data_IF_750186479842
#
_entry.id   IF_750186479842
#
_cell.length_a   1.000
_cell.length_b   1.000
_cell.length_c   1.000
_cell.angle_alpha   90.00
_cell.angle_beta   90.00
_cell.angle_gamma   90.00
#
_symmetry.space_group_name_H-M   'P 1'
#
loop_
_entity.id
_entity.type
_entity.pdbx_description
1 polymer ?
#
# COMPACT_ATOMS: atom_id res chain seq x y z
N UNK A 1 -20.93 5.53 43.73
CA UNK A 1 -19.75 4.54 44.73
C UNK A 1 -18.69 5.76 44.55
N UNK A 2 -18.26 6.20 46.42
CA UNK A 2 -17.19 6.72 46.61
C UNK A 2 -15.61 6.62 45.83
N UNK A 3 -15.39 6.94 45.50
CA UNK A 3 -13.80 6.82 45.04
C UNK A 3 -12.30 6.59 45.83
N UNK A 4 -11.73 5.99 45.98
CA UNK A 4 -10.87 5.37 46.86
C UNK A 4 -9.43 6.27 46.58
N UNK A 5 -8.96 6.60 47.66
CA UNK A 5 -8.15 7.43 47.57
C UNK A 5 -6.77 6.72 47.75
N UNK A 6 -5.78 7.25 46.53
CA UNK A 6 -4.46 6.59 46.25
C UNK A 6 -3.16 7.40 46.36
N UNK A 7 -2.37 6.94 46.56
CA UNK A 7 -1.29 7.99 46.42
C UNK A 7 -0.43 7.46 45.78
N UNK A 8 -0.08 7.79 44.86
CA UNK A 8 1.08 7.61 43.74
C UNK A 8 2.21 8.01 43.85
N UNK A 9 3.81 7.31 43.79
CA UNK A 9 4.70 8.14 43.18
C UNK A 9 4.94 7.93 41.66
N UNK A 10 5.06 8.76 40.83
CA UNK A 10 5.22 9.08 39.03
C UNK A 10 7.05 9.21 39.17
N UNK A 11 6.85 9.35 38.39
CA UNK A 11 8.55 9.42 38.01
C UNK A 11 8.41 11.08 37.26
N UNK A 12 9.65 11.97 37.19
CA UNK A 12 9.31 13.30 36.94
C UNK A 12 8.83 13.59 35.72
N UNK A 13 9.18 12.76 34.51
CA UNK A 13 8.57 12.96 33.33
C UNK A 13 7.38 12.83 33.08
N UNK A 14 6.90 11.71 33.67
CA UNK A 14 5.34 11.17 33.39
C UNK A 14 4.85 11.81 34.27
N UNK A 15 5.00 12.92 35.58
CA UNK A 15 4.11 13.90 35.86
C UNK A 15 4.50 14.98 35.21
N UNK A 16 4.94 15.53 34.62
CA UNK A 16 5.36 16.87 33.47
C UNK A 16 4.21 16.63 32.53
N UNK A 17 4.34 15.43 31.56
CA UNK A 17 3.08 15.07 30.49
C UNK A 17 1.72 14.82 30.99
N UNK A 18 1.51 14.39 32.37
CA UNK A 18 0.61 14.17 32.72
C UNK A 18 -0.17 16.02 33.43
N UNK A 19 0.80 16.32 33.77
CA UNK A 19 0.43 18.06 34.07
C UNK A 19 0.23 18.75 33.21
N UNK A 20 0.71 18.65 31.91
CA UNK A 20 0.78 19.31 30.53
C UNK A 20 -0.55 18.70 29.96
N UNK A 21 -1.01 17.71 29.79
CA UNK A 21 -2.23 16.79 29.40
C UNK A 21 -3.38 17.31 29.80
N UNK A 22 -3.85 18.00 31.28
CA UNK A 22 -4.36 18.29 32.27
C UNK A 22 -5.00 19.85 31.96
N UNK A 23 -3.56 20.95 30.37
CA UNK A 23 -4.37 22.22 30.79
C UNK A 23 -5.45 22.61 29.65
N UNK A 24 -5.47 21.33 29.35
CA UNK A 24 -6.97 21.34 28.01
C UNK A 24 -8.31 21.27 28.90
N UNK A 25 -9.42 22.24 28.67
CA UNK A 25 -10.63 22.28 29.60
C UNK A 25 -11.31 21.16 29.77
N UNK A 26 -11.61 20.73 30.90
CA UNK A 26 -12.71 19.57 31.30
C UNK A 26 -11.06 18.22 31.36
N UNK A 27 -10.25 17.90 30.73
CA UNK A 27 -8.96 17.12 31.69
C UNK A 27 -8.86 17.07 32.57
N UNK A 28 -8.97 16.26 34.15
CA UNK A 28 -8.45 16.18 35.33
C UNK A 28 -7.41 14.81 35.47
N UNK A 29 -6.32 15.52 36.38
CA UNK A 29 -5.22 13.92 36.31
C UNK A 29 -6.09 12.87 36.92
N UNK A 30 -6.84 12.87 37.53
CA UNK A 30 -7.56 11.92 38.39
C UNK A 30 -8.31 10.72 36.72
N UNK A 31 -9.40 12.10 36.23
CA UNK A 31 -9.62 11.16 35.12
C UNK A 31 -8.82 11.11 34.10
N UNK A 32 -7.89 11.61 33.94
CA UNK A 32 -6.80 10.65 32.38
C UNK A 32 -6.16 9.35 33.14
N UNK A 33 -5.91 9.44 34.37
CA UNK A 33 -5.18 8.15 35.19
C UNK A 33 -6.27 6.73 35.62
N UNK A 34 -7.54 7.41 35.92
CA UNK A 34 -8.81 6.39 35.94
C UNK A 34 -9.28 6.23 33.98
N UNK A 35 -8.69 6.28 32.86
CA UNK A 35 -9.07 6.30 31.74
C UNK A 35 -7.96 5.39 31.66
N UNK A 36 -6.44 5.92 32.13
CA UNK A 36 -5.60 4.75 31.16
C UNK A 36 -5.27 3.61 32.13
N UNK A 37 -6.34 3.73 33.57
CA UNK A 37 -6.26 1.86 33.87
C UNK A 37 -7.05 1.53 33.39
N UNK A 38 -8.40 1.94 32.91
CA UNK A 38 -9.57 1.30 32.20
C UNK A 38 -9.15 0.65 31.07
N UNK A 39 -8.23 1.60 30.09
CA UNK A 39 -8.06 1.33 29.01
C UNK A 39 -6.34 -0.33 29.14
N UNK A 40 -6.07 -0.28 30.39
CA UNK A 40 -5.05 -1.47 30.80
C UNK A 40 -5.49 -2.51 31.00
N UNK A 41 -6.85 -2.55 32.02
CA UNK A 41 -7.23 -3.33 32.26
C UNK A 41 -8.26 -4.01 31.31
N UNK A 42 -8.75 -3.19 30.37
CA UNK A 42 -9.49 -3.53 28.94
C UNK A 42 -8.75 -4.91 27.98
N UNK A 43 -8.89 -6.25 28.58
CA UNK A 43 -8.42 -7.17 27.00
C UNK A 43 -8.97 -6.97 26.05
N UNK A 44 -10.23 -6.81 25.54
CA UNK A 44 -11.16 -5.99 24.25
C UNK A 44 -10.10 -4.86 23.73
N UNK A 45 -9.63 -4.09 24.31
CA UNK A 45 -8.80 -2.95 24.00
C UNK A 45 -8.11 -3.06 22.96
N UNK A 46 -6.90 -4.30 23.82
CA UNK A 46 -6.18 -4.96 23.00
C UNK A 46 -6.37 -5.96 21.97
N UNK A 47 -6.84 -6.63 21.98
CA UNK A 47 -6.89 -7.77 21.36
C UNK A 47 -7.72 -7.38 20.12
N UNK A 48 -8.99 -6.28 20.23
CA UNK A 48 -10.06 -5.97 19.50
C UNK A 48 -8.80 -4.85 18.26
N UNK A 49 -7.73 -4.02 18.62
CA UNK A 49 -6.35 -3.68 17.44
C UNK A 49 -5.91 -4.61 16.77
N UNK A 50 -4.86 -5.64 17.82
CA UNK A 50 -4.85 -6.96 16.96
C UNK A 50 -5.25 -7.49 16.09
N UNK A 51 -6.32 -7.91 16.46
CA UNK A 51 -7.67 -8.79 15.22
C UNK A 51 -7.50 -7.54 13.88
N UNK A 52 -8.13 -6.38 14.21
CA UNK A 52 -8.28 -5.38 13.23
C UNK A 52 -7.22 -5.07 12.37
N UNK A 53 -5.77 -5.20 12.64
CA UNK A 53 -4.50 -5.24 12.03
C UNK A 53 -4.47 -6.76 11.38
N UNK A 54 -4.38 -7.92 11.67
CA UNK A 54 -4.32 -9.12 11.56
C UNK A 54 -5.29 -9.18 9.87
N UNK A 55 -6.62 -9.55 10.41
CA UNK A 55 -7.94 -9.16 9.31
C UNK A 55 -7.42 -8.31 7.94
N UNK A 56 -6.95 -7.03 8.05
CA UNK A 56 -6.46 -6.38 6.83
C UNK A 56 -5.23 -6.81 6.66
N UNK A 57 -4.00 -7.40 7.17
CA UNK A 57 -2.97 -8.09 6.53
C UNK A 57 -3.57 -9.30 6.04
N UNK A 58 -4.35 -10.17 6.05
CA UNK A 58 -5.08 -11.09 5.85
C UNK A 58 -5.99 -10.86 4.44
N UNK A 59 -6.16 -9.99 4.12
CA UNK A 59 -6.93 -8.91 3.05
C UNK A 59 -5.65 -8.45 2.01
N UNK A 60 -5.03 -8.19 2.56
CA UNK A 60 -3.15 -7.36 2.14
C UNK A 60 -2.79 -8.80 1.25
N UNK A 61 -2.58 -9.88 2.00
CA UNK A 61 -2.01 -11.14 1.53
C UNK A 61 -2.95 -11.81 0.29
N UNK A 62 -4.09 -11.71 0.53
CA UNK A 62 -4.88 -12.36 -0.64
C UNK A 62 -4.92 -11.64 -2.21
N UNK A 63 -5.06 -10.22 -1.83
CA UNK A 63 -4.81 -9.08 -2.83
C UNK A 63 -3.02 -9.24 -3.44
N UNK A 64 -2.51 -9.67 -2.71
CA UNK A 64 -0.94 -9.57 -2.84
C UNK A 64 -1.15 -10.89 -4.16
N UNK A 65 -1.64 -11.67 -3.86
CA UNK A 65 -1.59 -13.13 -4.31
C UNK A 65 -2.54 -13.10 -5.88
N UNK A 66 -3.51 -12.58 -5.45
CA UNK A 66 -4.32 -11.92 -7.32
C UNK A 66 -3.76 -10.93 -7.81
N UNK A 67 -2.38 -10.41 -7.20
CA UNK A 67 -1.67 -9.27 -8.37
C UNK A 67 -0.85 -10.32 -9.18
N UNK A 68 -0.30 -10.89 -8.15
CA UNK A 68 1.13 -12.37 -8.30
C UNK A 68 0.65 -13.25 -9.47
N UNK A 69 -0.58 -13.20 -9.21
CA UNK A 69 -1.47 -14.76 -10.79
C UNK A 69 -1.41 -13.49 -11.89
N UNK A 70 -1.74 -12.21 -11.79
CA UNK A 70 -2.18 -11.70 -12.90
C UNK A 70 -1.18 -10.73 -13.74
N UNK A 71 0.40 -10.37 -12.67
CA UNK A 71 1.37 -10.93 -13.33
C UNK A 71 2.22 -11.87 -14.53
N UNK A 72 1.86 -12.65 -13.70
CA UNK A 72 1.89 -14.51 -13.83
C UNK A 72 1.28 -14.49 -15.20
N UNK A 73 0.01 -14.45 -15.33
CA UNK A 73 -0.42 -14.29 -16.92
C UNK A 73 -0.20 -13.38 -18.25
N UNK A 74 0.12 -11.92 -17.07
CA UNK A 74 0.64 -10.84 -18.21
C UNK A 74 2.19 -11.86 -18.65
N UNK A 75 3.18 -12.30 -18.02
CA UNK A 75 4.57 -12.69 -18.50
C UNK A 75 3.91 -13.66 -19.51
N UNK A 76 2.99 -15.06 -19.54
CA UNK A 76 3.06 -16.28 -20.12
C UNK A 76 2.21 -15.19 -21.50
N UNK A 77 1.08 -13.97 -21.57
CA UNK A 77 0.82 -13.88 -22.73
C UNK A 77 1.94 -13.14 -23.19
N UNK A 78 2.49 -12.33 -23.10
CA UNK A 78 3.79 -11.36 -23.51
C UNK A 78 4.59 -12.90 -24.33
N UNK A 79 5.01 -13.63 -23.40
CA UNK A 79 5.89 -14.99 -24.07
C UNK A 79 5.62 -15.50 -25.07
N UNK A 80 4.22 -15.86 -25.11
CA UNK A 80 3.45 -16.16 -26.12
C UNK A 80 3.23 -15.11 -27.31
N UNK A 81 3.20 -14.21 -26.72
CA UNK A 81 3.11 -12.68 -28.15
C UNK A 81 4.69 -13.03 -28.82
N UNK A 82 5.42 -13.01 -27.81
CA UNK A 82 7.00 -13.06 -28.46
C UNK A 82 7.24 -14.87 -29.37
N UNK A 83 6.91 -15.55 -28.98
CA UNK A 83 7.15 -16.44 -29.84
C UNK A 83 6.54 -16.68 -31.52
N UNK A 84 5.03 -15.95 -31.11
CA UNK A 84 4.22 -15.94 -32.19
C UNK A 84 5.04 -14.69 -32.89
N UNK A 85 5.83 -13.80 -32.74
CA UNK A 85 6.13 -13.06 -33.10
C UNK A 85 7.44 -13.59 -33.86
N UNK A 86 8.41 -14.24 -33.51
CA UNK A 86 9.61 -15.05 -34.09
C UNK A 86 9.11 -15.62 -34.99
N UNK A 87 7.89 -16.75 -34.79
CA UNK A 87 7.31 -18.01 -35.65
C UNK A 87 7.18 -17.29 -37.02
N UNK A 88 6.18 -16.34 -36.68
CA UNK A 88 5.75 -15.94 -37.77
C UNK A 88 5.90 -14.78 -38.48
N UNK A 89 6.74 -13.86 -38.22
CA UNK A 89 7.30 -12.88 -38.54
C UNK A 89 8.28 -13.22 -39.64
N UNK A 90 8.17 -12.79 -41.02
CA UNK A 90 8.89 -13.17 -41.89
C UNK A 90 10.22 -12.18 -41.99
N UNK A 91 11.58 -12.58 -42.31
CA UNK A 91 12.87 -12.24 -41.58
C UNK A 91 12.59 -10.64 -43.15
N UNK A 92 13.34 -9.49 -42.68
CA UNK A 92 13.29 -8.63 -43.27
C UNK A 92 15.05 -8.60 -44.59
N UNK A 93 14.04 -8.72 -45.73
CA UNK A 93 16.02 -8.30 -46.14
C UNK A 93 17.05 -7.42 -45.54
N UNK A 94 18.04 -8.01 -46.08
CA UNK A 94 19.65 -7.99 -45.84
C UNK A 94 19.64 -6.15 -45.37
N UNK A 95 19.31 -5.63 -46.84
CA UNK A 95 19.47 -3.90 -46.91
C UNK A 95 18.51 -3.19 -46.16
N UNK A 96 17.23 -3.59 -45.67
CA UNK A 96 16.15 -2.81 -45.13
C UNK A 96 16.63 -3.08 -43.65
N UNK A 97 16.93 -4.87 -42.86
CA UNK A 97 17.19 -4.75 -41.93
C UNK A 97 17.42 -3.39 -40.82
N UNK A 98 18.40 -2.64 -41.19
CA UNK A 98 19.46 -1.38 -40.67
C UNK A 98 18.79 -0.44 -40.10
N UNK A 99 17.38 0.13 -41.13
CA UNK A 99 16.09 1.30 -41.28
C UNK A 99 15.45 0.59 -40.89
N UNK A 100 14.61 -0.26 -40.82
CA UNK A 100 13.93 -1.17 -39.99
C UNK A 100 13.91 -1.34 -38.62
N UNK A 101 15.08 -1.82 -38.43
CA UNK A 101 15.84 -1.44 -36.67
C UNK A 101 15.69 -0.10 -36.58
N UNK A 102 16.27 0.66 -36.81
CA UNK A 102 16.19 2.28 -36.62
C UNK A 102 14.50 2.91 -36.38
N UNK A 103 13.47 2.63 -37.51
CA UNK A 103 12.58 2.62 -36.99
C UNK A 103 11.53 2.21 -35.98
N UNK A 104 11.85 1.04 -36.04
CA UNK A 104 11.41 0.15 -34.46
C UNK A 104 11.72 0.65 -33.45
N UNK A 105 13.19 1.71 -33.46
CA UNK A 105 13.68 1.84 -31.94
C UNK A 105 12.91 3.27 -31.36
N UNK A 106 12.60 4.17 -32.52
CA UNK A 106 12.01 5.40 -32.13
C UNK A 106 10.46 5.09 -32.18
N UNK A 107 9.60 4.07 -32.71
CA UNK A 107 8.49 4.09 -32.55
C UNK A 107 8.35 3.43 -30.87
N UNK A 108 9.42 2.57 -30.76
CA UNK A 108 9.93 2.29 -29.06
C UNK A 108 9.65 3.24 -28.25
N UNK A 109 10.72 4.18 -28.46
CA UNK A 109 11.03 5.08 -27.68
C UNK A 109 9.33 6.16 -27.57
N UNK A 110 9.11 6.52 -28.17
CA UNK A 110 8.14 7.36 -28.48
C UNK A 110 6.44 6.77 -27.52
N UNK A 111 6.08 5.14 -27.56
CA UNK A 111 5.67 4.49 -26.97
C UNK A 111 6.00 4.74 -25.45
N UNK A 112 7.20 4.39 -25.35
CA UNK A 112 7.87 4.49 -24.04
C UNK A 112 7.21 5.98 -23.23
N UNK A 113 7.56 6.98 -24.17
CA UNK A 113 7.25 8.19 -23.35
C UNK A 113 5.54 8.24 -23.23
N UNK A 114 5.25 7.81 -24.03
CA UNK A 114 3.87 8.05 -23.46
C UNK A 114 2.99 7.00 -22.92
N UNK A 115 3.93 5.67 -22.37
CA UNK A 115 3.41 5.13 -21.21
C UNK A 115 4.28 5.36 -20.32
N UNK A 116 4.95 6.38 -20.11
CA UNK A 116 5.33 7.39 -18.86
C UNK A 116 5.03 8.21 -18.47
N UNK A 117 4.17 9.02 -19.61
CA UNK A 117 3.24 9.93 -19.27
C UNK A 117 1.90 9.92 -18.39
N UNK A 118 1.49 8.44 -19.17
CA UNK A 118 0.53 7.97 -18.51
C UNK A 118 0.42 7.37 -17.30
N UNK A 119 1.52 7.02 -16.82
CA UNK A 119 1.78 6.46 -15.07
C UNK A 119 2.11 7.17 -14.68
N UNK A 120 2.54 8.82 -15.24
CA UNK A 120 2.79 9.87 -14.23
C UNK A 120 0.77 10.56 -14.00
N UNK A 121 0.01 10.57 -14.78
CA UNK A 121 -1.08 11.09 -14.97
C UNK A 121 -2.12 9.81 -14.11
N UNK A 122 -3.06 10.45 -13.23
CA UNK A 122 -3.54 9.74 -11.92
C UNK A 122 -4.29 8.71 -12.46
N UNK A 123 -4.53 8.35 -14.20
CA UNK A 123 -5.42 7.84 -14.96
C UNK A 123 -5.33 5.95 -15.67
N UNK A 124 -5.94 5.51 -14.67
CA UNK A 124 -5.93 3.95 -14.55
C UNK A 124 -6.50 3.51 -16.03
N UNK A 125 -5.12 2.59 -16.23
CA UNK A 125 -5.05 1.92 -17.78
C UNK A 125 -6.92 0.94 -17.89
N UNK A 126 -7.64 0.68 -17.05
CA UNK A 126 -8.62 -0.53 -17.26
C UNK A 126 -9.83 0.08 -17.49
N UNK A 127 -9.75 1.44 -17.34
CA UNK A 127 -11.30 1.87 -18.22
C UNK A 127 -11.67 1.92 -19.08
N UNK A 128 -10.64 1.97 -19.78
CA UNK A 128 -10.74 1.87 -21.81
C UNK A 128 -10.64 0.59 -22.50
N UNK A 129 -10.92 -0.66 -22.03
CA UNK A 129 -10.95 -1.95 -22.14
C UNK A 129 -11.74 -2.51 -22.08
N UNK A 130 -13.33 -1.51 -21.27
CA UNK A 130 -14.57 -2.05 -21.54
C UNK A 130 -15.20 -1.89 -22.57
N UNK A 131 -15.39 -3.25 -23.45
CA UNK A 131 -15.89 -3.09 -24.77
C UNK A 131 -17.58 -3.22 -24.09
#
# INVERSE_FOLDING_TARGET
MPKPRINLRLATDIYARLDEATQRPGATKSAIIEQALREYFDPEAKSGLEERILARLDVFDIRQGEIERDVGFTLEALGQFVLYWLTRTDPLPEGERKAAHALGQRRFDYFAEQVARKVHSRDRMIDRFTF
#
